data_IF_817591215957
#
_entry.id   IF_817591215957
#
_cell.length_a   1.000
_cell.length_b   1.000
_cell.length_c   1.000
_cell.angle_alpha   90.00
_cell.angle_beta   90.00
_cell.angle_gamma   90.00
#
_symmetry.space_group_name_H-M   'P 1'
#
loop_
_entity.id
_entity.type
_entity.pdbx_description
1 polymer ?
#
# COMPACT_ATOMS: atom_id res chain seq x y z
N UNK A 1 8.40 11.46 5.92
CA UNK A 1 9.13 10.83 4.60
C UNK A 1 8.33 9.56 3.86
N UNK A 2 8.09 9.45 3.05
CA UNK A 2 7.78 8.01 2.86
C UNK A 2 8.72 6.60 2.59
N UNK A 3 8.20 5.63 3.18
CA UNK A 3 8.80 4.08 2.98
C UNK A 3 9.67 4.05 1.66
N UNK A 4 8.86 4.36 0.33
CA UNK A 4 10.37 4.42 -0.50
C UNK A 4 11.66 4.83 -0.63
N UNK A 5 11.53 6.94 0.15
CA UNK A 5 12.61 6.85 0.17
C UNK A 5 13.57 6.39 1.46
N UNK A 6 12.44 6.22 2.66
CA UNK A 6 13.62 5.31 3.83
C UNK A 6 14.42 3.95 2.53
N UNK A 7 14.25 3.59 2.22
CA UNK A 7 14.60 2.76 1.09
C UNK A 7 15.57 3.49 0.30
N UNK A 8 15.82 4.03 -0.22
CA UNK A 8 17.01 4.74 -0.99
C UNK A 8 17.49 5.57 -0.15
N UNK A 9 17.17 6.10 1.69
CA UNK A 9 18.32 6.45 2.13
C UNK A 9 19.19 5.22 2.93
N UNK A 10 18.18 4.31 3.33
CA UNK A 10 19.24 3.10 3.48
C UNK A 10 20.38 2.41 2.63
N UNK A 11 19.85 2.74 1.23
CA UNK A 11 20.64 1.96 0.24
C UNK A 11 21.60 3.18 -0.06
N UNK A 12 21.57 4.14 0.18
CA UNK A 12 22.95 5.49 0.04
C UNK A 12 24.00 5.02 1.15
N UNK A 13 23.38 4.58 1.97
CA UNK A 13 24.46 4.07 3.40
C UNK A 13 24.74 2.20 3.35
N UNK A 14 23.83 1.86 3.00
CA UNK A 14 24.60 -0.07 2.14
C UNK A 14 25.31 0.10 1.40
N UNK A 15 25.08 0.75 0.28
CA UNK A 15 25.93 0.58 -1.29
C UNK A 15 27.01 0.34 -1.22
N UNK A 16 27.75 1.82 -0.32
CA UNK A 16 29.28 1.60 0.00
C UNK A 16 29.84 1.32 0.96
N UNK A 17 28.70 0.35 1.96
CA UNK A 17 29.72 -0.35 3.19
C UNK A 17 30.21 -1.49 3.15
N UNK A 18 31.05 -1.82 3.89
CA UNK A 18 32.09 -2.99 3.88
C UNK A 18 31.11 -4.25 4.58
N UNK A 19 30.01 -4.01 5.20
CA UNK A 19 28.90 -5.24 5.23
C UNK A 19 28.54 -5.60 4.40
N UNK A 20 27.75 -5.12 3.16
CA UNK A 20 27.31 -5.87 2.17
C UNK A 20 28.13 -6.07 1.08
N UNK A 21 29.16 -5.03 1.04
CA UNK A 21 30.42 -5.34 0.22
C UNK A 21 30.15 -6.82 -0.59
N UNK A 22 30.35 -7.77 0.06
CA UNK A 22 30.53 -9.36 -0.42
C UNK A 22 28.90 -9.62 -1.29
N UNK A 23 27.76 -9.10 -0.99
CA UNK A 23 26.59 -9.23 -1.48
C UNK A 23 26.52 -8.57 -2.84
N UNK A 24 26.94 -7.43 -2.97
CA UNK A 24 27.44 -6.59 -4.56
C UNK A 24 28.58 -7.01 -5.10
N UNK A 25 29.43 -7.69 -4.46
CA UNK A 25 30.31 -8.11 -5.41
C UNK A 25 29.91 -9.31 -5.69
N UNK A 26 29.17 -10.28 -5.47
CA UNK A 26 28.91 -11.86 -5.59
C UNK A 26 27.68 -11.39 -7.00
N UNK A 27 26.46 -10.35 -6.80
CA UNK A 27 25.88 -10.07 -7.54
C UNK A 27 26.47 -9.40 -9.18
N UNK A 28 27.90 -8.58 -8.55
CA UNK A 28 28.42 -8.37 -10.11
C UNK A 28 29.26 -9.49 -10.67
N UNK A 29 29.75 -10.47 -10.13
CA UNK A 29 30.18 -11.33 -10.86
C UNK A 29 29.22 -12.61 -11.48
N UNK A 30 27.83 -12.90 -10.98
CA UNK A 30 26.99 -13.23 -11.38
C UNK A 30 26.66 -12.78 -12.51
N UNK A 31 26.26 -11.04 -12.95
CA UNK A 31 25.95 -10.32 -14.23
C UNK A 31 27.14 -10.59 -15.07
N UNK A 32 28.42 -10.81 -14.88
CA UNK A 32 29.57 -10.88 -15.82
C UNK A 32 29.33 -12.02 -16.25
N UNK A 33 28.82 -13.15 -15.84
CA UNK A 33 28.79 -14.70 -16.24
C UNK A 33 27.34 -14.63 -16.99
N UNK A 34 26.22 -13.39 -17.02
CA UNK A 34 25.28 -14.03 -18.01
C UNK A 34 25.02 -14.03 -19.31
N UNK A 35 24.05 -14.87 -19.98
CA UNK A 35 24.58 -15.24 -21.77
C UNK A 35 24.22 -13.34 -22.19
N UNK A 36 24.69 -13.14 -23.46
CA UNK A 36 24.32 -12.27 -24.27
C UNK A 36 23.03 -11.57 -24.22
N UNK A 37 22.15 -12.20 -24.01
CA UNK A 37 20.87 -12.47 -24.49
C UNK A 37 19.79 -11.74 -23.12
N UNK A 38 20.28 -12.21 -22.12
CA UNK A 38 20.31 -11.71 -20.57
C UNK A 38 20.79 -9.83 -20.37
N UNK A 39 22.06 -10.36 -20.82
CA UNK A 39 22.75 -8.63 -20.58
C UNK A 39 21.82 -7.69 -21.77
N UNK A 40 21.68 -7.85 -23.01
CA UNK A 40 20.96 -7.30 -24.05
C UNK A 40 19.27 -6.80 -23.12
N UNK A 41 18.23 -7.93 -22.62
CA UNK A 41 17.37 -7.51 -22.05
C UNK A 41 17.64 -6.61 -20.89
N UNK A 42 18.72 -6.74 -20.50
CA UNK A 42 18.75 -5.75 -19.10
C UNK A 42 18.97 -4.46 -19.37
N UNK A 43 20.13 -4.33 -20.91
CA UNK A 43 20.16 -2.95 -21.25
C UNK A 43 19.42 -1.93 -21.23
N UNK A 44 18.07 -2.29 -21.47
CA UNK A 44 16.67 -1.45 -21.66
C UNK A 44 16.51 -0.80 -20.30
N UNK A 45 16.82 -0.90 -19.57
CA UNK A 45 16.21 -0.27 -17.93
C UNK A 45 17.66 0.21 -16.86
N UNK A 46 17.06 0.82 -16.24
CA UNK A 46 18.19 1.30 -14.88
C UNK A 46 18.58 0.47 -14.23
N UNK A 47 19.77 -0.11 -14.74
CA UNK A 47 20.69 -0.78 -14.07
C UNK A 47 21.53 -1.26 -13.43
N UNK A 48 21.25 -0.39 -12.32
CA UNK A 48 22.39 0.03 -11.21
C UNK A 48 23.09 -1.26 -10.18
N UNK A 49 23.94 -1.77 -10.39
CA UNK A 49 24.00 -2.55 -8.58
C UNK A 49 24.21 -2.50 -7.79
N UNK A 50 23.37 -2.68 -6.98
CA UNK A 50 22.89 -1.87 -5.57
C UNK A 50 22.43 -3.28 -4.50
N UNK A 51 22.54 -2.76 -3.79
CA UNK A 51 21.80 -3.56 -1.93
C UNK A 51 19.71 -3.60 -2.37
N UNK A 52 19.81 -5.50 -2.92
CA UNK A 52 18.36 -5.15 -2.96
C UNK A 52 17.57 -5.08 -1.57
N UNK A 53 16.40 -4.62 -1.87
CA UNK A 53 15.80 -3.84 -0.70
C UNK A 53 14.23 -3.59 -1.17
N UNK A 54 13.39 -4.02 -0.06
CA UNK A 54 12.08 -3.83 -0.18
C UNK A 54 11.19 -3.68 1.39
N UNK A 55 10.12 -3.23 1.33
CA UNK A 55 9.51 -3.05 3.06
C UNK A 55 8.32 -3.85 3.14
N UNK A 56 7.84 -4.42 3.97
CA UNK A 56 6.99 -5.06 4.95
C UNK A 56 5.77 -4.76 4.92
N UNK A 57 5.13 -3.71 4.33
CA UNK A 57 4.27 -2.82 4.75
C UNK A 57 4.36 -1.50 5.17
N UNK A 58 3.45 -0.60 3.81
CA UNK A 58 3.64 0.85 3.45
C UNK A 58 3.64 1.85 4.89
N UNK A 59 3.87 2.63 5.20
CA UNK A 59 3.89 3.82 6.64
C UNK A 59 3.65 5.07 5.82
N UNK A 60 2.49 5.66 6.56
CA UNK A 60 1.92 6.76 6.50
C UNK A 60 2.87 7.77 6.22
N UNK A 61 3.39 8.87 5.18
CA UNK A 61 4.68 9.79 5.07
C UNK A 61 4.76 10.73 6.48
N UNK A 62 3.74 11.07 7.14
CA UNK A 62 3.24 12.20 8.54
C UNK A 62 3.83 10.63 9.57
N UNK A 63 3.65 9.25 9.31
CA UNK A 63 3.49 8.71 10.07
C UNK A 63 5.02 8.29 11.14
N UNK A 64 5.59 7.98 12.13
CA UNK A 64 6.51 7.46 12.47
C UNK A 64 6.90 6.11 13.20
N UNK A 65 7.49 5.71 13.32
CA UNK A 65 7.48 3.89 14.52
C UNK A 65 8.20 3.07 13.23
N UNK A 66 7.84 1.80 13.66
CA UNK A 66 8.61 0.81 12.48
C UNK A 66 8.11 0.08 11.21
N UNK A 67 9.28 0.08 10.70
CA UNK A 67 9.08 -0.20 9.49
C UNK A 67 10.19 -1.18 8.84
N UNK A 68 9.39 -2.38 8.43
CA UNK A 68 10.21 -3.70 8.53
C UNK A 68 10.89 -3.44 7.13
N UNK A 69 12.07 -3.65 6.63
CA UNK A 69 12.82 -4.05 5.74
C UNK A 69 13.25 -4.90 5.09
N UNK A 70 13.42 -5.95 4.33
CA UNK A 70 13.80 -6.82 3.93
C UNK A 70 14.90 -6.14 2.91
N UNK A 71 16.18 -7.24 3.23
CA UNK A 71 17.21 -7.28 2.29
C UNK A 71 17.87 -8.65 1.34
N UNK A 72 18.01 -8.13 0.56
CA UNK A 72 18.60 -9.40 -0.53
C UNK A 72 17.42 -10.11 -1.01
N UNK A 73 17.69 -11.74 -0.18
CA UNK A 73 17.08 -12.73 -0.60
C UNK A 73 15.54 -12.64 0.80
N UNK A 74 16.14 -11.53 1.94
CA UNK A 74 15.06 -11.85 2.85
C UNK A 74 13.83 -10.77 2.51
N UNK A 75 14.08 -9.70 1.20
CA UNK A 75 12.62 -9.56 0.22
C UNK A 75 11.87 -10.28 0.02
N UNK A 76 11.87 -12.16 -0.41
CA UNK A 76 10.78 -12.85 -0.30
C UNK A 76 9.80 -13.06 0.72
N UNK A 77 10.55 -12.64 2.55
CA UNK A 77 9.41 -12.78 3.29
C UNK A 77 8.66 -11.51 4.01
N UNK A 78 8.67 -10.32 2.91
CA UNK A 78 8.08 -9.26 3.07
C UNK A 78 6.57 -9.44 3.12
N UNK A 79 6.14 -10.23 2.23
CA UNK A 79 4.81 -11.02 2.31
C UNK A 79 3.91 -10.98 3.60
N UNK A 80 4.74 -11.97 4.20
CA UNK A 80 4.44 -12.54 5.59
C UNK A 80 3.97 -11.45 6.94
N UNK A 81 4.86 -10.17 6.65
CA UNK A 81 4.87 -9.25 7.11
C UNK A 81 3.68 -7.94 7.08
N UNK A 82 2.69 -8.48 6.06
CA UNK A 82 1.57 -7.23 5.63
C UNK A 82 0.35 -8.02 6.33
N UNK A 83 0.75 -9.43 6.63
CA UNK A 83 -0.60 -9.94 7.26
C UNK A 83 -0.58 -9.77 8.74
N UNK A 84 0.29 -10.01 9.30
CA UNK A 84 0.64 -9.62 10.79
C UNK A 84 0.05 -8.49 11.57
N UNK A 85 -0.25 -8.70 12.74
CA UNK A 85 -0.92 -7.66 13.62
C UNK A 85 0.26 -6.00 13.81
N UNK A 86 -0.91 -4.91 13.81
CA UNK A 86 -0.11 -3.95 14.42
C UNK A 86 -0.53 -3.25 15.31
N UNK A 87 0.64 -3.01 15.93
CA UNK A 87 -0.10 -1.18 16.94
C UNK A 87 0.18 0.05 16.81
N UNK A 88 -0.50 0.50 16.99
CA UNK A 88 -0.16 2.11 16.67
C UNK A 88 -0.63 2.98 17.63
N UNK A 89 -0.04 4.07 17.81
CA UNK A 89 -0.17 5.42 18.98
C UNK A 89 -0.83 6.53 18.02
N UNK A 90 -2.04 6.90 18.10
CA UNK A 90 -2.31 8.11 16.98
C UNK A 90 -2.87 9.12 18.02
N UNK A 91 -3.02 10.52 17.99
CA UNK A 91 -3.51 11.75 18.02
C UNK A 91 -4.47 11.95 17.20
N UNK A 92 -5.77 11.75 17.63
CA UNK A 92 -6.97 12.47 16.77
C UNK A 92 -7.62 13.98 17.32
N UNK A 93 -7.35 14.90 16.20
CA UNK A 93 -7.57 16.13 16.37
C UNK A 93 -9.15 16.79 15.87
N UNK A 94 -10.10 16.88 16.84
CA UNK A 94 -11.55 17.06 16.46
C UNK A 94 -12.19 18.28 15.91
N UNK A 95 -12.84 18.54 15.40
CA UNK A 95 -13.72 20.02 14.77
C UNK A 95 -13.66 20.23 13.30
N UNK A 96 -12.30 19.42 12.75
CA UNK A 96 -12.38 19.31 11.33
C UNK A 96 -12.03 18.16 10.41
N UNK A 97 -12.64 17.91 9.02
CA UNK A 97 -12.29 16.82 8.22
C UNK A 97 -10.97 17.49 6.90
N UNK A 98 -10.20 16.62 6.57
CA UNK A 98 -9.40 16.56 5.48
C UNK A 98 -9.46 15.57 4.30
N UNK A 99 -9.21 16.29 3.15
CA UNK A 99 -9.41 15.14 1.93
C UNK A 99 -8.36 13.72 2.17
N UNK A 100 -7.48 13.99 3.15
CA UNK A 100 -6.46 13.09 2.79
C UNK A 100 -6.88 12.40 4.53
N UNK A 101 -7.68 12.14 5.35
CA UNK A 101 -8.09 12.34 6.79
C UNK A 101 -6.59 12.73 7.95
N UNK A 102 -5.36 13.71 7.15
CA UNK A 102 -4.71 13.39 8.06
C UNK A 102 -4.54 15.08 8.04
N UNK A 103 -3.37 15.55 8.85
CA UNK A 103 -3.23 16.74 9.19
C UNK A 103 -2.51 17.66 8.06
N UNK A 104 -1.89 16.70 6.81
CA UNK A 104 -1.66 17.31 5.74
C UNK A 104 -2.34 17.89 4.81
N UNK A 105 -3.48 16.91 4.34
CA UNK A 105 -4.52 17.01 3.51
C UNK A 105 -5.37 18.89 3.38
N UNK A 106 -6.36 19.16 3.25
CA UNK A 106 -6.95 20.15 2.71
C UNK A 106 -8.10 20.48 3.61
N UNK A 107 -8.37 20.97 4.25
CA UNK A 107 -9.84 21.17 4.67
C UNK A 107 -10.97 21.04 4.23
N UNK A 108 -12.16 20.13 4.38
CA UNK A 108 -13.10 20.32 3.57
C UNK A 108 -14.25 20.94 4.23
N UNK A 109 -14.47 20.38 5.75
CA UNK A 109 -15.16 21.18 6.07
C UNK A 109 -14.87 21.50 8.07
N UNK A 110 -15.67 22.15 8.79
CA UNK A 110 -15.47 22.73 10.01
C UNK A 110 -16.34 22.18 10.64
N UNK A 111 -16.34 21.46 11.85
CA UNK A 111 -17.55 21.33 12.59
C UNK A 111 -17.56 21.63 14.20
N UNK A 112 -18.63 21.88 14.65
CA UNK A 112 -18.50 22.41 16.06
C UNK A 112 -17.77 20.83 16.83
N UNK A 113 -16.72 21.65 18.08
CA UNK A 113 -16.23 20.85 18.70
C UNK A 113 -16.23 20.98 20.59
N UNK A 114 -17.45 22.17 20.92
CA UNK A 114 -17.19 22.66 22.04
C UNK A 114 -18.51 21.31 22.44
N UNK A 115 -19.23 20.80 22.16
CA UNK A 115 -19.42 19.64 22.95
C UNK A 115 -18.93 17.89 22.88
N UNK A 116 -17.55 18.08 22.61
CA UNK A 116 -16.84 16.79 22.45
C UNK A 116 -16.16 17.19 23.74
N UNK A 117 -16.28 15.83 25.21
CA UNK A 117 -15.82 14.96 26.22
C UNK A 117 -15.24 14.11 26.16
N UNK A 118 -14.19 13.91 26.78
CA UNK A 118 -13.44 12.65 27.43
C UNK A 118 -14.71 11.31 27.00
N UNK A 119 -15.63 11.49 28.13
CA UNK A 119 -16.46 10.46 28.44
C UNK A 119 -17.32 9.92 27.03
N UNK A 120 -17.60 10.94 26.27
CA UNK A 120 -18.43 10.76 25.05
C UNK A 120 -17.22 10.03 24.11
N UNK A 121 -16.38 9.77 23.90
CA UNK A 121 -15.01 9.49 23.15
C UNK A 121 -15.08 8.57 23.38
N UNK A 122 -15.19 8.02 24.90
CA UNK A 122 -14.38 6.79 25.82
C UNK A 122 -15.43 6.07 25.33
N UNK A 123 -16.67 6.45 25.26
CA UNK A 123 -18.22 5.25 24.95
C UNK A 123 -17.92 5.31 23.48
N UNK A 124 -17.84 6.27 22.59
CA UNK A 124 -17.52 5.93 21.07
C UNK A 124 -16.72 5.07 20.70
N UNK A 125 -15.28 4.68 21.31
CA UNK A 125 -14.58 4.25 20.80
C UNK A 125 -15.06 2.94 21.31
N UNK A 126 -15.71 2.41 22.10
CA UNK A 126 -16.22 0.82 22.41
C UNK A 126 -17.15 0.24 20.70
N UNK A 127 -17.57 0.98 19.61
CA UNK A 127 -18.34 0.78 18.78
C UNK A 127 -16.87 0.34 17.81
N UNK A 128 -15.37 0.49 17.84
CA UNK A 128 -14.20 0.39 17.07
C UNK A 128 -13.71 -0.89 17.81
N UNK A 129 -14.36 -1.73 18.38
CA UNK A 129 -13.15 -2.65 19.30
C UNK A 129 -13.90 -3.83 18.73
N UNK A 130 -13.18 -4.96 18.39
CA UNK A 130 -13.62 -6.23 17.80
C UNK A 130 -13.15 -5.71 15.96
N UNK A 131 -14.85 -7.25 15.63
CA UNK A 131 -14.77 -6.70 13.73
C UNK A 131 -15.84 -6.07 13.56
N UNK A 132 -15.11 -5.18 12.46
CA UNK A 132 -16.19 -3.94 11.64
C UNK A 132 -16.06 -3.71 10.18
N UNK A 133 -16.50 -3.27 9.46
CA UNK A 133 -16.59 -2.57 7.95
C UNK A 133 -15.84 -1.65 7.56
N UNK A 134 -14.49 -0.83 7.55
CA UNK A 134 -13.94 -0.16 7.73
C UNK A 134 -13.92 0.31 5.72
N UNK A 135 -14.12 1.69 5.74
CA UNK A 135 -13.85 1.84 4.06
C UNK A 135 -12.56 2.79 4.00
N UNK A 136 -11.32 1.78 3.26
CA UNK A 136 -10.25 2.35 2.83
C UNK A 136 -10.54 4.21 2.62
N UNK A 137 -8.95 4.69 2.77
CA UNK A 137 -9.32 6.37 2.54
C UNK A 137 -9.03 6.06 1.08
N UNK A 138 -9.45 7.10 0.11
CA UNK A 138 -8.69 7.79 -0.99
C UNK A 138 -7.84 8.06 -1.58
N UNK A 139 -6.69 8.54 -0.25
CA UNK A 139 -5.49 8.53 -0.68
C UNK A 139 -4.38 7.18 0.20
N UNK A 140 -5.15 6.74 -0.67
CA UNK A 140 -4.64 5.10 -0.17
C UNK A 140 -3.84 4.44 -1.58
N UNK A 141 -2.44 3.09 -1.21
CA UNK A 141 -1.88 2.46 -2.03
C UNK A 141 -2.63 1.54 -2.50
N UNK A 142 -3.86 1.20 -2.23
CA UNK A 142 -4.75 0.20 -2.88
C UNK A 142 -4.96 0.50 -4.57
N UNK A 143 -4.68 -0.69 -5.54
CA UNK A 143 -4.95 -0.40 -6.58
C UNK A 143 -6.35 -0.25 -7.29
N UNK A 144 -7.12 0.29 -8.22
CA UNK A 144 -7.92 0.23 -8.86
C UNK A 144 -7.66 0.13 -10.61
N UNK A 145 -8.14 -0.52 -11.39
CA UNK A 145 -7.93 -1.06 -12.72
C UNK A 145 -5.83 -0.79 -12.74
N UNK A 146 -4.85 -1.54 -11.82
CA UNK A 146 -3.36 -1.39 -11.96
C UNK A 146 -3.18 -0.18 -11.39
N UNK A 147 -3.85 0.96 -11.31
CA UNK A 147 -3.29 2.54 -10.59
C UNK A 147 -3.89 2.66 -8.82
N UNK A 148 -2.74 3.00 -8.30
CA UNK A 148 -3.36 3.09 -7.10
C UNK A 148 -4.34 4.31 -6.42
N UNK A 149 -5.06 4.49 -5.65
CA UNK A 149 -5.75 5.61 -5.61
C UNK A 149 -5.39 6.79 -5.37
N UNK A 150 -4.79 7.38 -4.86
CA UNK A 150 -3.63 8.15 -4.20
C UNK A 150 -3.58 8.95 -5.64
N UNK A 151 -3.29 8.01 -6.54
CA UNK A 151 -3.07 8.53 -8.26
C UNK A 151 -4.42 9.35 -9.15
N UNK A 152 -5.42 8.87 -8.41
CA UNK A 152 -6.64 9.14 -9.31
C UNK A 152 -7.16 10.55 -8.60
N UNK A 153 -6.62 10.31 -7.07
CA UNK A 153 -7.32 11.59 -5.78
C UNK A 153 -6.51 12.89 -6.63
N UNK A 154 -4.82 12.84 -6.97
CA UNK A 154 -4.25 13.99 -7.22
C UNK A 154 -4.17 13.93 -8.56
N UNK A 155 -4.60 13.51 -9.81
CA UNK A 155 -5.33 13.74 -10.93
C UNK A 155 -6.75 14.33 -11.42
N UNK A 156 -7.03 14.48 -9.86
CA UNK A 156 -8.85 15.01 -9.88
C UNK A 156 -9.50 13.95 -10.83
N UNK A 157 -9.40 12.70 -10.79
CA UNK A 157 -9.59 11.85 -11.98
C UNK A 157 -10.84 11.09 -11.35
N UNK A 158 -12.07 11.08 -11.61
CA UNK A 158 -13.05 9.98 -11.16
C UNK A 158 -12.54 8.37 -10.83
N UNK A 159 -12.80 8.13 -10.12
CA UNK A 159 -12.82 6.73 -9.75
C UNK A 159 -13.31 5.77 -10.71
N UNK A 160 -12.77 4.57 -10.98
CA UNK A 160 -13.59 3.93 -12.13
C UNK A 160 -14.72 2.94 -11.01
N UNK A 161 -14.71 2.47 -10.02
CA UNK A 161 -15.71 2.29 -9.30
C UNK A 161 -15.32 2.69 -8.26
N UNK A 162 -16.70 2.12 -6.84
CA UNK A 162 -16.99 2.67 -5.55
C UNK A 162 -15.85 1.95 -4.96
N UNK A 163 -15.12 2.40 -4.07
CA UNK A 163 -14.37 1.69 -2.73
C UNK A 163 -15.26 0.88 -2.15
N UNK A 164 -14.72 -0.18 -2.19
CA UNK A 164 -15.03 -1.38 -1.39
C UNK A 164 -14.52 -1.74 0.14
N UNK A 165 -15.61 -1.36 1.00
CA UNK A 165 -14.99 -1.61 2.30
C UNK A 165 -14.36 -3.21 2.69
N UNK A 166 -13.69 -3.22 3.74
CA UNK A 166 -12.70 -3.91 4.27
C UNK A 166 -13.36 -4.76 5.85
N UNK A 167 -13.37 -5.90 5.88
CA UNK A 167 -13.44 -6.58 7.15
C UNK A 167 -11.94 -6.48 8.16
N UNK A 168 -12.25 -5.26 9.07
CA UNK A 168 -10.64 -5.09 10.08
C UNK A 168 -10.98 -5.91 11.06
N UNK A 169 -10.50 -6.18 12.08
CA UNK A 169 -10.31 -6.19 13.40
C UNK A 169 -9.39 -5.64 14.50
N UNK A 170 -9.94 -4.81 15.81
CA UNK A 170 -9.27 -4.14 16.46
C UNK A 170 -9.31 -5.22 17.90
N UNK A 171 -8.03 -6.17 18.95
CA UNK A 171 -8.04 -6.63 19.42
C UNK A 171 -8.17 -5.52 20.86
N UNK A 172 -7.36 -4.47 20.78
CA UNK A 172 -7.29 -3.48 21.24
C UNK A 172 -7.37 -2.12 21.16
N UNK A 173 -8.18 -1.18 22.28
CA UNK A 173 -8.12 -0.30 22.02
C UNK A 173 -8.22 0.78 23.13
N UNK A 174 -7.33 1.55 23.42
CA UNK A 174 -7.76 2.42 24.72
C UNK A 174 -7.45 3.97 24.55
N UNK A 175 -8.14 4.58 24.83
CA UNK A 175 -7.66 6.16 25.16
C UNK A 175 -6.46 6.30 26.34
N UNK A 176 -5.46 6.86 25.42
CA UNK A 176 -4.09 7.13 26.61
C UNK A 176 -4.48 8.49 27.22
N UNK A 177 -3.99 9.23 26.47
CA UNK A 177 -4.51 10.52 26.67
C UNK A 177 -5.72 11.21 26.06
N UNK A 178 -6.11 12.08 26.90
CA UNK A 178 -7.11 13.89 26.76
C UNK A 178 -6.38 14.59 27.19
N UNK A 179 -6.53 15.18 25.83
CA UNK A 179 -6.33 16.82 25.65
C UNK A 179 -7.46 17.74 25.73
N UNK A 180 -7.52 18.69 26.70
CA UNK A 180 -8.28 19.59 26.84
C UNK A 180 -7.83 20.84 25.88
N UNK A 181 -9.07 21.37 25.02
CA UNK A 181 -9.08 22.56 24.40
C UNK A 181 -7.98 23.80 25.29
N UNK A 182 -6.78 24.01 24.08
CA UNK A 182 -5.68 24.52 24.49
C UNK A 182 -4.96 24.14 25.24
N UNK A 183 -4.92 22.71 25.77
CA UNK A 183 -3.85 22.14 26.09
C UNK A 183 -2.48 21.37 25.51
N UNK A 184 -2.68 21.85 24.00
CA UNK A 184 -2.13 20.95 23.22
C UNK A 184 -1.40 21.67 21.70
N UNK A 185 -0.56 20.86 20.99
CA UNK A 185 0.08 21.79 19.81
C UNK A 185 -0.29 21.47 18.64
N UNK A 186 -1.46 20.87 18.86
CA UNK A 186 -1.65 20.26 17.37
C UNK A 186 -2.81 21.20 16.32
N UNK A 187 -2.18 21.66 15.12
CA UNK A 187 -3.40 22.44 14.44
C UNK A 187 -4.13 22.10 13.52
N UNK A 188 -5.28 22.51 13.21
CA UNK A 188 -5.59 21.86 11.55
C UNK A 188 -4.96 22.71 10.09
N UNK A 189 -5.07 21.73 9.27
CA UNK A 189 -3.78 22.50 8.04
C UNK A 189 -4.17 24.12 7.73
N UNK A 190 -3.88 24.70 7.19
CA UNK A 190 -3.83 26.10 6.65
C UNK A 190 -5.02 26.38 5.17
N UNK A 191 -4.72 25.24 4.36
CA UNK A 191 -4.96 24.76 3.27
C UNK A 191 -7.01 24.64 3.12
N UNK A 192 -7.36 25.73 2.18
CA UNK A 192 -9.01 24.64 2.39
C UNK A 192 -8.86 24.03 1.08
N UNK A 193 -9.67 23.05 1.10
CA UNK A 193 -10.15 22.41 -0.05
C UNK A 193 -10.88 23.68 -0.96
N UNK A 194 -11.19 23.15 -2.48
CA UNK A 194 -11.53 23.69 -3.55
C UNK A 194 -12.90 23.36 -3.45
N UNK A 195 -14.03 24.02 -3.96
CA UNK A 195 -15.43 23.08 -4.15
C UNK A 195 -15.68 21.88 -5.14
N UNK A 196 -14.69 21.96 -5.93
CA UNK A 196 -14.26 20.84 -6.91
C UNK A 196 -14.02 19.20 -5.84
N UNK A 197 -12.97 19.52 -5.20
CA UNK A 197 -12.40 18.57 -4.45
C UNK A 197 -13.03 18.10 -2.80
N UNK A 198 -14.29 19.65 -2.51
CA UNK A 198 -15.40 19.05 -1.22
C UNK A 198 -16.77 18.27 -2.10
N UNK A 199 -17.37 18.24 -3.26
CA UNK A 199 -18.08 17.83 -4.02
C UNK A 199 -17.79 16.40 -3.89
N UNK A 200 -16.33 16.17 -4.49
CA UNK A 200 -16.17 14.80 -5.08
C UNK A 200 -15.72 14.29 -3.48
N UNK A 201 -14.74 15.02 -2.18
CA UNK A 201 -15.21 14.03 -1.24
C UNK A 201 -16.77 13.60 -0.25
N UNK A 202 -17.68 14.36 -0.49
CA UNK A 202 -19.08 14.11 -0.32
C UNK A 202 -19.88 12.93 -1.23
N UNK A 203 -19.14 13.04 -2.35
CA UNK A 203 -19.63 11.88 -3.27
C UNK A 203 -18.75 10.67 -2.86
N UNK A 204 -17.75 10.80 -2.25
CA UNK A 204 -17.10 9.10 -1.62
C UNK A 204 -18.02 8.99 -0.22
N UNK A 205 -18.39 10.18 0.69
CA UNK A 205 -18.91 9.80 1.77
C UNK A 205 -20.15 9.49 1.67
N UNK A 206 -21.08 9.62 0.27
CA UNK A 206 -22.21 8.97 0.01
C UNK A 206 -22.55 7.64 0.27
N UNK A 207 -21.09 7.08 -0.63
CA UNK A 207 -21.06 5.96 -1.39
C UNK A 207 -21.14 4.95 -0.06
N UNK A 208 -20.03 5.88 0.90
CA UNK A 208 -19.93 4.71 1.99
C UNK A 208 -20.84 4.58 3.13
N UNK A 209 -21.96 6.16 3.10
CA UNK A 209 -22.86 5.32 4.13
C UNK A 209 -24.13 4.75 2.97
N UNK A 210 -24.19 4.22 2.28
CA UNK A 210 -25.05 3.65 1.31
C UNK A 210 -24.27 2.50 1.44
N UNK A 211 -23.30 1.92 1.51
CA UNK A 211 -22.27 0.80 1.43
C UNK A 211 -22.71 0.27 2.84
N UNK A 212 -22.59 1.11 3.98
CA UNK A 212 -22.64 0.60 5.15
C UNK A 212 -24.25 0.55 5.91
N UNK A 213 -25.31 1.06 5.28
CA UNK A 213 -26.56 1.16 5.16
C UNK A 213 -27.13 -0.06 4.73
N UNK A 214 -26.59 -0.34 3.76
CA UNK A 214 -26.96 -1.84 2.75
C UNK A 214 -28.27 -1.34 1.87
N UNK A 215 -28.59 0.07 1.41
CA UNK A 215 -29.05 0.73 1.08
C UNK A 215 -28.74 0.65 -0.30
N UNK A 216 -29.79 -0.01 -1.51
CA UNK A 216 -29.32 0.58 -3.39
C UNK A 216 -29.80 1.54 -3.52
N UNK A 217 -29.07 2.17 -4.14
CA UNK A 217 -29.67 3.69 -4.88
C UNK A 217 -31.27 3.28 -5.55
N UNK A 218 -31.77 4.44 -5.39
CA UNK A 218 -33.20 4.23 -6.43
C UNK A 218 -32.72 4.45 -7.77
N UNK A 219 -33.82 4.22 -8.82
CA UNK A 219 -33.13 4.63 -10.25
C UNK A 219 -33.26 6.04 -10.61
N UNK A 220 -33.87 6.85 -9.96
CA UNK A 220 -34.03 8.08 -9.65
C UNK A 220 -32.93 8.70 -9.44
N UNK A 221 -31.92 8.12 -8.41
CA UNK A 221 -30.77 8.74 -7.88
C UNK A 221 -29.71 7.67 -8.53
N UNK A 222 -29.78 7.27 -9.42
CA UNK A 222 -28.87 6.38 -10.30
C UNK A 222 -28.70 7.65 -11.65
N UNK A 223 -30.29 7.53 -12.15
CA UNK A 223 -30.31 8.72 -13.00
C UNK A 223 -29.71 10.28 -12.45
N UNK A 224 -29.75 10.96 -11.92
CA UNK A 224 -29.57 11.97 -10.82
C UNK A 224 -27.45 11.86 -10.99
N UNK A 225 -27.04 10.71 -10.41
CA UNK A 225 -25.82 10.68 -10.12
C UNK A 225 -25.08 10.43 -11.52
N UNK A 226 -25.53 9.98 -13.04
CA UNK A 226 -25.37 9.66 -14.22
C UNK A 226 -25.51 10.94 -14.63
N UNK A 227 -26.05 11.91 -14.29
CA UNK A 227 -26.99 13.45 -15.01
C UNK A 227 -25.46 13.75 -14.49
N UNK A 228 -24.95 14.11 -13.08
CA UNK A 228 -23.90 15.02 -12.29
C UNK A 228 -22.59 14.52 -13.22
N UNK A 229 -22.36 12.81 -13.49
CA UNK A 229 -21.74 12.53 -14.10
C UNK A 229 -21.09 13.20 -15.72
N UNK A 230 -22.29 13.43 -15.85
CA UNK A 230 -22.19 13.82 -17.32
C UNK A 230 -21.75 15.15 -17.44
N UNK A 231 -22.45 16.20 -16.82
CA UNK A 231 -22.72 17.89 -16.52
C UNK A 231 -21.24 18.02 -15.88
N UNK A 232 -20.54 16.95 -15.33
CA UNK A 232 -18.61 17.11 -14.83
C UNK A 232 -17.84 16.98 -16.04
N UNK A 233 -18.13 15.91 -16.79
CA UNK A 233 -17.44 15.50 -18.32
C UNK A 233 -17.62 16.81 -19.30
N UNK A 234 -18.83 17.59 -19.35
CA UNK A 234 -18.93 18.53 -19.94
C UNK A 234 -18.36 19.70 -19.32
N UNK A 235 -18.27 19.58 -18.28
CA UNK A 235 -17.72 20.87 -17.64
C UNK A 235 -16.05 20.59 -17.73
N UNK A 236 -15.63 19.55 -17.71
CA UNK A 236 -14.45 19.56 -18.04
C UNK A 236 -13.61 19.74 -19.11
N UNK A 237 -14.68 19.36 -20.46
CA UNK A 237 -14.83 19.55 -21.96
C UNK A 237 -14.52 21.10 -21.65
N UNK A 238 -15.60 21.66 -21.24
CA UNK A 238 -15.33 23.22 -21.65
C UNK A 238 -14.47 24.13 -20.98
N UNK A 239 -13.69 23.46 -19.93
CA UNK A 239 -13.02 24.05 -19.20
C UNK A 239 -11.60 23.99 -20.06
N UNK A 240 -11.09 22.70 -20.80
CA UNK A 240 -10.06 22.11 -21.60
C UNK A 240 -10.28 23.24 -22.92
N UNK A 241 -11.59 23.37 -23.37
CA UNK A 241 -11.61 23.98 -24.75
C UNK A 241 -11.47 25.46 -24.27
N UNK A 242 -11.21 25.89 -23.75
CA UNK A 242 -11.05 27.15 -23.26
C UNK A 242 -9.95 27.47 -22.83
N UNK A 243 -8.93 26.51 -22.28
CA UNK A 243 -7.21 26.62 -22.23
C UNK A 243 -6.59 26.26 -23.17
N UNK A 244 -7.00 26.02 -24.33
CA UNK A 244 -6.92 25.42 -26.31
C UNK A 244 -6.81 27.01 -26.62
N UNK A 245 -8.26 27.96 -26.45
CA UNK A 245 -8.85 29.19 -26.69
C UNK A 245 -7.61 29.79 -26.44
N UNK A 246 -7.28 30.02 -25.45
CA UNK A 246 -6.05 30.83 -24.88
C UNK A 246 -4.88 30.47 -25.09
N UNK A 247 -4.05 29.06 -25.97
CA UNK A 247 -3.08 28.93 -26.13
C UNK A 247 -2.68 29.59 -27.73
N UNK A 248 -3.80 29.42 -28.46
CA UNK A 248 -4.12 29.77 -29.93
C UNK A 248 -3.66 31.34 -30.83
N UNK A 249 -3.72 32.60 -29.44
CA UNK A 249 -3.22 33.77 -30.09
C UNK A 249 -2.27 34.45 -29.99
N UNK A 250 -0.60 33.37 -29.42
CA UNK A 250 0.40 34.12 -29.19
C UNK A 250 1.08 33.37 -29.94
N UNK A 251 1.19 32.86 -31.22
CA UNK A 251 2.08 32.19 -32.21
C UNK A 251 1.42 32.86 -33.53
N UNK A 252 2.07 33.93 -33.61
CA UNK A 252 2.25 34.38 -35.03
C UNK A 252 3.55 35.72 -35.11
N UNK A 253 4.59 34.93 -35.85
CA UNK A 253 5.91 35.97 -36.31
C UNK A 253 7.22 36.14 -35.25
N UNK A 254 7.82 35.44 -35.25
CA UNK A 254 9.04 35.75 -35.88
C UNK A 254 9.88 34.35 -36.64
N UNK A 255 10.97 35.15 -37.68
CA UNK A 255 11.51 34.21 -38.70
C UNK A 255 13.09 33.71 -37.63
N UNK A 256 13.05 32.84 -38.94
CA UNK A 256 14.75 31.72 -38.59
C UNK A 256 15.88 33.01 -38.57
N UNK A 257 17.25 32.37 -37.38
CA UNK A 257 18.39 32.39 -38.26
C UNK A 257 19.29 31.40 -37.37
N UNK A 258 20.28 31.40 -38.47
CA UNK A 258 21.09 30.08 -38.30
C UNK A 258 22.26 29.87 -37.35
N UNK A 259 23.23 29.32 -37.21
CA UNK A 259 24.55 28.70 -36.59
C UNK A 259 24.81 28.44 -35.43
N UNK A 260 25.59 26.79 -35.51
CA UNK A 260 27.12 26.67 -35.31
C UNK A 260 27.22 26.14 -33.75
N UNK A 261 27.74 25.15 -33.76
CA UNK A 261 28.99 24.19 -32.65
C UNK A 261 29.54 25.11 -31.36
N UNK A 262 29.77 24.42 -30.41
CA UNK A 262 30.68 24.38 -29.74
C UNK A 262 30.72 23.45 -28.62
N UNK A 263 31.94 22.58 -28.64
CA UNK A 263 31.77 21.55 -26.92
C UNK A 263 32.91 22.05 -26.01
N UNK A 264 32.66 21.32 -24.76
CA UNK A 264 32.82 21.75 -23.67
C UNK A 264 34.30 22.46 -22.81
N UNK A 265 33.99 22.95 -21.72
CA UNK A 265 35.42 23.60 -21.09
C UNK A 265 34.89 22.91 -19.96
N UNK A 266 36.12 22.36 -19.28
CA UNK A 266 36.20 21.42 -17.83
C UNK A 266 37.19 22.51 -17.09
N UNK A 267 37.26 22.75 -15.85
CA UNK A 267 38.26 24.02 -15.00
C UNK A 267 38.11 23.16 -13.91
N UNK A 268 38.61 22.16 -13.38
CA UNK A 268 39.67 22.65 -12.20
C UNK A 268 39.28 22.58 -10.56
N UNK A 269 39.48 22.16 -10.32
CA UNK A 269 39.99 22.09 -8.24
C UNK A 269 39.20 22.40 -7.24
N UNK A 270 38.42 21.95 -6.70
CA UNK A 270 38.57 22.26 -5.32
C UNK A 270 37.99 21.13 -4.04
N UNK A 271 39.06 20.50 -2.84
CA UNK A 271 38.71 20.12 -1.84
C UNK A 271 37.98 18.66 -2.25
N UNK A 272 37.78 17.66 -1.41
CA UNK A 272 37.01 16.48 -1.05
C UNK A 272 36.23 16.90 0.21
N UNK A 273 35.02 17.41 -0.30
CA UNK A 273 33.76 17.60 0.28
C UNK A 273 33.16 16.21 1.13
N UNK A 274 32.83 16.44 2.36
CA UNK A 274 32.46 15.07 3.24
C UNK A 274 30.83 14.87 2.07
N UNK A 275 31.08 13.41 2.24
CA UNK A 275 29.71 12.53 1.30
C UNK A 275 28.53 13.89 1.57
N UNK A 276 28.05 14.42 0.51
CA UNK A 276 26.98 15.31 0.36
C UNK A 276 25.63 14.46 1.16
N UNK A 277 25.08 15.10 1.32
CA UNK A 277 23.50 14.57 1.89
C UNK A 277 22.69 14.29 1.24
N UNK A 278 22.02 13.03 0.68
CA UNK A 278 21.25 13.09 -0.39
C UNK A 278 20.41 14.32 -1.24
N UNK A 279 20.98 14.68 -2.51
CA UNK A 279 19.79 15.58 -2.63
C UNK A 279 18.21 15.17 -2.24
N UNK A 280 17.55 15.93 -1.99
CA UNK A 280 16.25 15.77 -2.16
C UNK A 280 15.21 15.03 -3.17
N UNK A 281 15.17 13.69 -2.88
CA UNK A 281 14.46 12.82 -4.59
C UNK A 281 12.97 12.84 -4.03
N UNK A 282 12.21 12.61 -5.07
CA UNK A 282 11.06 12.86 -5.37
C UNK A 282 9.89 11.86 -4.10
N UNK A 283 9.67 12.90 -2.97
CA UNK A 283 9.06 11.88 -1.85
C UNK A 283 10.21 12.46 -0.65
N UNK A 284 10.89 12.97 -0.71
CA UNK A 284 11.71 13.94 0.34
C UNK A 284 10.33 15.09 0.39
N UNK A 285 10.54 15.20 1.80
CA UNK A 285 9.45 16.74 2.07
C UNK A 285 7.88 16.94 1.57
N UNK A 286 7.46 15.19 2.24
CA UNK A 286 6.34 14.90 2.14
C UNK A 286 5.07 15.81 3.29
N UNK A 287 5.42 16.64 3.83
CA UNK A 287 4.99 16.95 5.09
C UNK A 287 5.42 18.21 5.45
N UNK A 288 4.26 19.41 5.25
CA UNK A 288 4.87 20.98 6.08
C UNK A 288 5.25 20.97 6.80
N UNK A 289 6.49 21.54 6.91
CA UNK A 289 6.93 21.93 8.56
C UNK A 289 5.80 22.20 9.89
N UNK A 290 5.59 21.58 11.16
CA UNK A 290 5.25 21.50 11.91
C UNK A 290 5.41 23.40 12.15
N UNK A 291 4.15 24.13 12.11
CA UNK A 291 3.78 25.37 12.49
C UNK A 291 4.68 25.65 14.10
N UNK A 292 5.63 26.59 13.96
CA UNK A 292 5.97 26.95 15.28
C UNK A 292 5.31 27.28 15.94
N UNK A 293 5.73 26.89 18.07
CA UNK A 293 4.13 27.20 18.61
C UNK A 293 4.60 28.26 18.88
N UNK A 294 5.50 29.28 19.07
CA UNK A 294 5.00 30.92 18.61
C UNK A 294 4.16 31.25 17.44
N UNK A 295 3.93 30.38 16.93
CA UNK A 295 2.71 30.83 15.77
C UNK A 295 1.14 30.80 15.84
N UNK A 296 0.62 32.24 15.60
CA UNK A 296 -0.59 32.66 16.00
C UNK A 296 -1.77 31.33 15.73
N UNK A 297 -2.78 31.06 16.63
CA UNK A 297 -3.39 29.96 16.47
C UNK A 297 -4.39 29.95 15.80
N UNK A 298 -4.85 29.15 14.88
CA UNK A 298 -5.75 29.17 13.86
C UNK A 298 -7.25 29.23 14.56
N UNK A 299 -7.71 29.24 15.15
CA UNK A 299 -8.75 29.67 16.19
C UNK A 299 -8.89 30.52 16.90
N UNK A 300 -9.62 31.31 17.35
CA UNK A 300 -10.03 32.30 18.00
C UNK A 300 -10.44 32.23 19.72
N UNK A 301 -10.38 30.89 19.98
CA UNK A 301 -11.28 30.11 20.92
C UNK A 301 -9.85 29.63 21.75
N UNK A 302 -10.20 28.43 22.55
CA UNK A 302 -9.23 27.53 22.83
C UNK A 302 -8.97 26.70 22.37
N UNK A 303 -9.65 26.60 21.07
CA UNK A 303 -9.18 25.29 20.24
C UNK A 303 -10.26 23.85 20.67
N UNK A 304 -10.04 23.05 19.30
CA UNK A 304 -10.45 21.74 19.33
C UNK A 304 -10.07 20.90 20.17
N UNK A 305 -10.72 19.96 21.04
CA UNK A 305 -10.00 18.44 22.08
C UNK A 305 -9.17 17.92 20.92
N UNK A 306 -8.26 17.49 21.42
CA UNK A 306 -7.84 16.11 20.88
C UNK A 306 -7.90 14.99 21.79
N UNK A 307 -7.08 13.56 21.37
CA UNK A 307 -7.42 12.30 22.37
C UNK A 307 -6.01 11.62 21.55
N UNK A 308 -5.04 10.96 22.37
CA UNK A 308 -3.88 9.75 22.29
C UNK A 308 -5.03 8.48 22.44
N UNK A 309 -4.87 7.95 21.69
CA UNK A 309 -5.39 6.73 21.68
C UNK A 309 -4.17 5.36 20.77
N UNK A 310 -3.99 4.62 21.74
CA UNK A 310 -3.49 3.54 21.21
C UNK A 310 -4.74 2.37 20.29
N UNK A 311 -4.05 1.37 19.97
CA UNK A 311 -4.63 0.32 18.80
C UNK A 311 -4.21 -0.70 18.67
N UNK A 312 -4.05 -2.10 18.94
CA UNK A 312 -4.03 -3.41 18.10
C UNK A 312 -4.43 -3.37 17.06
N UNK A 313 -4.50 -4.11 15.77
CA UNK A 313 -5.15 -4.07 14.39
C UNK A 313 -4.84 -4.85 13.88
N UNK A 314 -5.78 -5.61 13.20
CA UNK A 314 -5.18 -6.29 11.89
C UNK A 314 -4.61 -5.80 10.80
N UNK A 315 -4.40 -6.57 9.59
CA UNK A 315 -3.77 -5.83 8.31
C UNK A 315 -4.90 -5.63 7.43
N UNK A 316 -4.43 -4.39 6.65
CA UNK A 316 -5.20 -3.63 6.21
C UNK A 316 -6.34 -2.56 7.18
N UNK A 317 -6.11 -2.25 8.13
CA UNK A 317 -6.75 -1.39 8.91
C UNK A 317 -5.98 0.30 8.43
N UNK A 318 -6.96 0.92 8.03
CA UNK A 318 -6.64 2.43 8.12
C UNK A 318 -7.13 3.21 9.05
N UNK A 319 -5.79 3.66 9.59
CA UNK A 319 -5.98 5.06 11.21
C UNK A 319 -6.72 5.82 10.91
N UNK A 320 -6.11 6.34 9.67
CA UNK A 320 -6.70 7.68 8.75
C UNK A 320 -8.57 7.63 9.12
N UNK A 321 -9.17 6.41 8.64
CA UNK A 321 -10.41 6.65 8.46
C UNK A 321 -10.60 6.14 9.61
N UNK A 322 -9.98 5.51 10.39
CA UNK A 322 -11.04 5.65 11.92
C UNK A 322 -10.58 6.66 12.78
N UNK A 323 -9.95 7.85 12.61
CA UNK A 323 -10.14 8.64 12.95
C UNK A 323 -11.29 9.55 12.07
N UNK A 324 -11.15 9.93 11.15
CA UNK A 324 -12.34 10.35 10.61
C UNK A 324 -13.71 9.32 11.18
N UNK A 325 -14.06 8.32 10.99
CA UNK A 325 -14.77 7.47 11.79
C UNK A 325 -15.25 8.02 13.06
N UNK A 326 -14.34 8.13 13.85
CA UNK A 326 -14.54 8.08 15.43
C UNK A 326 -15.20 9.64 15.52
N UNK A 327 -14.40 10.66 14.46
CA UNK A 327 -15.23 12.12 14.42
C UNK A 327 -16.71 12.47 13.93
N UNK A 328 -17.32 11.43 12.94
CA UNK A 328 -18.08 11.26 12.52
C UNK A 328 -19.13 10.54 14.07
N UNK A 329 -18.80 9.62 14.87
CA UNK A 329 -19.30 8.84 15.96
C UNK A 329 -19.87 10.00 16.86
N UNK A 330 -18.71 10.81 17.06
CA UNK A 330 -19.41 11.89 17.97
C UNK A 330 -19.94 12.96 17.60
N UNK A 331 -20.96 13.14 16.59
CA UNK A 331 -21.44 13.95 16.04
C UNK A 331 -20.59 15.53 15.14
N UNK A 332 -19.71 15.04 14.99
CA UNK A 332 -18.42 16.04 14.43
C UNK A 332 -17.93 15.82 13.45
N UNK A 333 -16.20 15.75 13.11
CA UNK A 333 -15.31 15.62 12.01
C UNK A 333 -14.08 15.56 13.16
N UNK A 334 -13.25 14.78 12.39
CA UNK A 334 -11.62 14.33 13.43
C UNK A 334 -11.13 13.96 11.95
N UNK A 335 -9.40 14.58 12.16
CA UNK A 335 -8.52 14.29 11.28
C UNK A 335 -7.29 13.37 12.32
N UNK A 336 -6.55 12.68 11.50
CA UNK A 336 -4.81 12.16 12.28
C UNK A 336 -4.38 12.85 12.42
N UNK A 337 -3.63 13.65 13.26
CA UNK A 337 -2.50 14.46 13.74
C UNK A 337 -1.46 14.03 13.80
N UNK A 338 -1.18 12.44 14.80
CA UNK A 338 0.21 11.85 14.58
C UNK A 338 -0.27 11.05 14.53
N UNK A 339 0.70 10.04 13.75
CA UNK A 339 0.82 8.66 13.62
C UNK A 339 2.00 7.68 13.91
N UNK A 340 2.33 7.20 15.06
CA UNK A 340 3.25 6.51 15.34
C UNK A 340 2.59 5.08 15.57
N UNK A 341 3.56 4.20 14.45
CA UNK A 341 3.97 2.39 14.42
C UNK A 341 4.23 1.82 15.26
N UNK A 342 3.82 1.67 17.06
CA UNK A 342 4.79 1.28 17.76
C UNK A 342 5.58 -0.40 17.60
N UNK A 343 4.42 -1.23 16.77
CA UNK A 343 4.74 -2.65 16.71
C UNK A 343 4.35 -2.70 15.67
N UNK A 344 5.11 -3.97 14.91
CA UNK A 344 4.85 -4.60 13.53
C UNK A 344 4.94 -6.19 13.54
N UNK A 345 4.18 -6.95 14.11
CA UNK A 345 4.64 -8.30 14.19
C UNK A 345 5.38 -8.70 15.52
N UNK A 346 7.00 -9.20 15.35
CA UNK A 346 7.82 -9.02 16.42
C UNK A 346 8.42 -7.91 16.70
N UNK A 347 8.36 -7.12 15.69
CA UNK A 347 9.26 -5.80 15.51
C UNK A 347 8.48 -4.58 16.48
N UNK A 348 9.24 -4.39 17.61
CA UNK A 348 8.56 -3.20 18.32
C UNK A 348 9.88 -2.85 18.56
N UNK A 349 9.40 -0.92 19.09
CA UNK A 349 9.98 0.45 19.03
C UNK A 349 10.83 0.16 20.47
N UNK A 350 11.92 0.56 20.11
CA UNK A 350 13.17 0.42 21.32
C UNK A 350 13.39 -1.19 21.34
N UNK A 351 13.03 -2.01 20.97
CA UNK A 351 13.26 -3.33 20.73
C UNK A 351 14.89 -3.96 20.05
N UNK A 352 15.30 -5.26 21.14
CA UNK A 352 16.66 -5.57 20.18
C UNK A 352 16.46 -5.43 18.77
N UNK A 353 15.38 -5.44 17.86
CA UNK A 353 15.00 -5.81 16.77
C UNK A 353 15.18 -4.66 15.37
N UNK A 354 15.15 -3.48 16.29
CA UNK A 354 14.38 -2.39 15.54
C UNK A 354 15.70 -1.60 16.14
N UNK A 355 16.31 -1.17 14.35
CA UNK A 355 17.29 -0.44 14.25
C UNK A 355 16.95 1.40 14.48
N UNK A 356 17.10 2.28 15.03
CA UNK A 356 16.71 3.34 15.26
C UNK A 356 17.51 4.45 13.43
N UNK A 357 16.81 4.92 12.90
CA UNK A 357 16.65 5.34 11.82
C UNK A 357 18.12 6.26 11.88
N UNK A 358 18.00 7.00 12.61
CA UNK A 358 18.85 7.87 12.98
C UNK A 358 20.44 7.64 12.60
N UNK A 359 21.26 6.35 13.68
CA UNK A 359 21.71 5.57 13.45
C UNK A 359 22.60 5.59 12.33
N UNK A 360 21.56 5.19 11.03
CA UNK A 360 22.63 5.13 9.65
C UNK A 360 23.25 6.49 9.49
N UNK A 361 22.96 7.66 10.19
CA UNK A 361 23.77 8.68 9.73
C UNK A 361 25.19 8.80 10.33
N UNK A 362 24.96 8.35 11.56
CA UNK A 362 26.30 7.99 12.57
C UNK A 362 28.12 7.11 12.17
N UNK A 363 27.34 6.59 10.93
CA UNK A 363 28.46 5.99 9.91
C UNK A 363 28.36 4.53 10.51
N UNK A 364 29.19 3.49 9.51
CA UNK A 364 29.04 2.39 9.48
C UNK A 364 29.28 1.56 10.88
N UNK A 365 30.01 2.23 11.57
CA UNK A 365 30.57 1.77 12.69
C UNK A 365 30.00 1.81 14.04
N UNK A 366 28.69 2.23 14.34
CA UNK A 366 27.49 2.44 14.96
C UNK A 366 26.36 1.31 14.70
N UNK A 367 25.98 1.04 13.27
CA UNK A 367 24.71 0.74 12.76
C UNK A 367 25.49 -0.76 12.35
N UNK A 368 26.72 -1.26 11.91
CA UNK A 368 26.72 -2.12 10.93
C UNK A 368 26.38 -3.55 12.02
N UNK A 369 27.26 -3.97 13.00
CA UNK A 369 26.78 -5.09 14.02
C UNK A 369 25.44 -4.98 14.28
N UNK A 370 24.90 -3.81 14.56
CA UNK A 370 23.45 -4.32 14.81
C UNK A 370 22.77 -4.74 13.76
N UNK A 371 22.85 -4.54 12.44
CA UNK A 371 22.20 -4.80 11.41
C UNK A 371 22.86 -6.30 11.03
N UNK A 372 23.88 -6.74 10.99
CA UNK A 372 24.43 -8.15 11.15
C UNK A 372 23.63 -9.02 12.10
N UNK A 373 23.97 -8.73 13.24
CA UNK A 373 23.31 -9.31 14.45
C UNK A 373 21.90 -9.79 13.56
N UNK A 374 20.93 -8.42 13.73
CA UNK A 374 20.03 -9.16 12.70
C UNK A 374 19.70 -9.88 12.15
N UNK A 375 20.26 -9.63 10.50
CA UNK A 375 20.19 -10.91 9.83
C UNK A 375 21.11 -12.25 10.50
N UNK A 376 21.94 -12.22 11.30
CA UNK A 376 22.58 -13.55 11.63
C UNK A 376 21.16 -14.52 12.25
N UNK A 377 20.91 -13.70 13.33
CA UNK A 377 19.67 -14.10 14.02
C UNK A 377 18.44 -14.50 12.85
N UNK A 378 17.95 -13.98 12.16
CA UNK A 378 17.00 -14.01 11.07
C UNK A 378 17.37 -15.34 10.09
N UNK A 379 18.67 -15.09 9.62
CA UNK A 379 19.10 -16.68 8.81
C UNK A 379 19.12 -17.81 9.95
N UNK A 380 19.61 -17.64 11.06
CA UNK A 380 19.42 -18.70 11.62
C UNK A 380 18.23 -19.52 12.16
N UNK A 381 17.54 -18.38 12.22
CA UNK A 381 15.66 -19.28 12.68
C UNK A 381 15.09 -20.15 11.38
N UNK A 382 15.50 -19.18 10.40
CA UNK A 382 15.38 -20.17 8.89
C UNK A 382 16.14 -21.37 8.90
N UNK A 383 17.00 -22.12 9.52
CA UNK A 383 17.48 -22.99 9.62
C UNK A 383 16.87 -23.97 10.25
N UNK A 384 16.26 -24.10 11.23
CA UNK A 384 15.50 -24.74 12.08
C UNK A 384 13.69 -25.07 11.83
N UNK A 385 13.71 -24.26 10.69
CA UNK A 385 12.61 -25.36 10.19
C UNK A 385 12.37 -25.20 8.56
N UNK A 386 13.41 -26.11 8.64
CA UNK A 386 13.96 -26.95 6.84
C UNK A 386 13.49 -28.49 7.22
N UNK A 387 11.98 -28.86 7.02
CA UNK A 387 12.64 -30.54 7.20
C UNK A 387 13.31 -30.97 6.06
N UNK A 388 14.42 -31.63 6.09
CA UNK A 388 15.38 -32.67 5.35
C UNK A 388 14.03 -32.81 4.12
N UNK A 389 13.59 -32.77 2.58
CA UNK A 389 13.39 -33.49 1.75
C UNK A 389 14.22 -33.97 1.85
N UNK A 390 13.79 -35.56 1.41
CA UNK A 390 14.38 -37.02 1.43
C UNK A 390 14.97 -36.80 -0.42
N UNK A 391 17.01 -36.66 -0.30
CA UNK A 391 16.59 -37.12 -1.37
C UNK A 391 16.69 -37.74 -2.65
N UNK A 392 15.69 -37.54 -3.63
CA UNK A 392 15.07 -38.31 -4.54
C UNK A 392 16.33 -39.21 -5.20
N UNK A 393 16.38 -40.14 -5.06
CA UNK A 393 16.96 -41.04 -5.79
C UNK A 393 16.29 -41.03 -7.12
N UNK A 394 17.08 -41.04 -8.40
CA UNK A 394 16.29 -41.57 -9.56
C UNK A 394 16.76 -42.49 -9.75
N UNK A 395 16.26 -43.57 -9.66
CA UNK A 395 15.76 -44.97 -10.26
C UNK A 395 15.77 -44.87 -11.74
N UNK A 396 17.02 -45.52 -12.12
CA UNK A 396 16.72 -45.78 -13.93
C UNK A 396 16.06 -47.56 -13.67
N UNK A 397 15.00 -47.59 -14.48
CA UNK A 397 14.14 -48.20 -14.88
C UNK A 397 14.79 -49.36 -15.49
N UNK A 398 15.59 -50.40 -15.40
CA UNK A 398 15.91 -51.80 -16.26
C UNK A 398 15.19 -52.34 -16.76
N UNK A 399 15.55 -53.05 -18.62
CA UNK A 399 14.30 -53.70 -18.51
C UNK A 399 14.03 -55.04 -18.18
N UNK A 400 12.78 -55.60 -18.32
CA UNK A 400 12.54 -57.00 -17.80
C UNK A 400 13.01 -57.77 -19.53
N UNK A 401 13.48 -59.62 -18.84
CA UNK A 401 13.29 -60.26 -19.91
C UNK A 401 12.28 -60.69 -20.11
N UNK A 402 12.05 -61.20 -21.54
CA UNK A 402 11.49 -62.53 -21.85
C UNK A 402 11.86 -63.95 -22.16
N UNK A 403 10.90 -64.54 -21.29
CA UNK A 403 10.92 -66.41 -21.38
C UNK A 403 9.34 -66.94 -21.56
N UNK A 404 9.69 -68.02 -22.66
CA UNK A 404 8.64 -68.87 -23.18
C UNK A 404 8.62 -70.18 -22.94
N UNK A 405 7.29 -71.08 -23.42
CA UNK A 405 7.06 -72.19 -23.37
C UNK A 405 6.29 -72.48 -22.13
N UNK A 406 5.01 -73.47 -22.49
CA UNK A 406 4.35 -74.15 -23.48
C UNK A 406 3.71 -75.11 -22.78
N UNK A 407 2.93 -75.37 -23.96
CA UNK A 407 1.36 -76.19 -23.94
C UNK A 407 1.25 -77.23 -22.55
N UNK A 408 0.09 -77.69 -21.96
CA UNK A 408 -0.83 -78.99 -22.24
C UNK A 408 -2.06 -78.73 -21.34
N UNK A 409 -2.90 -79.34 -21.89
CA UNK A 409 -4.37 -80.10 -21.36
C UNK A 409 -4.26 -81.23 -21.00
N UNK A 410 -5.54 -82.38 -20.75
CA UNK A 410 -6.87 -81.88 -20.12
C UNK A 410 -7.17 -82.40 -18.73
N UNK A 411 -8.24 -82.10 -18.51
CA UNK A 411 -9.23 -83.28 -16.97
C UNK A 411 -10.24 -82.46 -16.52
N UNK A 412 -11.80 -82.57 -16.84
CA UNK A 412 -12.95 -82.50 -16.22
C UNK A 412 -13.48 -82.48 -15.16
N UNK A 413 -14.08 -81.96 -14.50
CA UNK A 413 -15.64 -81.91 -14.28
C UNK A 413 -16.79 -81.11 -13.70
N UNK A 414 -17.74 -81.44 -13.59
CA UNK A 414 -19.44 -80.71 -13.61
C UNK A 414 -19.27 -79.46 -13.15
N UNK A 415 -20.92 -78.36 -13.18
CA UNK A 415 -21.94 -78.30 -12.49
C UNK A 415 -22.23 -76.97 -13.09
N UNK A 416 -23.05 -76.76 -13.96
CA UNK A 416 -24.50 -76.26 -13.72
C UNK A 416 -24.63 -75.13 -13.53
N UNK A 417 -25.41 -74.28 -14.65
CA UNK A 417 -26.39 -73.51 -14.59
C UNK A 417 -26.65 -71.54 -15.41
N UNK A 418 -27.09 -71.47 -16.34
CA UNK A 418 -28.13 -70.72 -16.73
C UNK A 418 -27.80 -69.12 -16.70
N UNK A 419 -27.21 -68.44 -17.96
CA UNK A 419 -28.00 -67.79 -18.98
C UNK A 419 -27.59 -66.53 -18.88
N UNK A 420 -27.22 -65.68 -19.58
CA UNK A 420 -27.56 -64.64 -21.12
C UNK A 420 -27.31 -63.23 -20.01
N UNK A 421 -26.14 -62.72 -20.86
CA UNK A 421 -26.41 -61.64 -21.98
C UNK A 421 -25.98 -59.85 -21.16
N UNK A 422 -24.83 -60.33 -21.69
CA UNK A 422 -24.01 -58.84 -22.02
C UNK A 422 -25.36 -57.87 -23.25
N UNK A 423 -25.30 -56.55 -23.05
CA UNK A 423 -23.37 -56.37 -24.25
C UNK A 423 -24.10 -54.61 -24.35
N UNK A 424 -22.68 -54.22 -24.06
CA UNK A 424 -21.84 -53.53 -25.33
C UNK A 424 -23.37 -51.91 -25.80
N UNK A 425 -22.61 -50.73 -26.22
CA UNK A 425 -21.40 -50.55 -26.68
C UNK A 425 -21.79 -48.54 -26.87
N UNK A 426 -20.31 -48.26 -26.34
CA UNK A 426 -19.32 -47.13 -26.80
C UNK A 426 -20.03 -46.00 -28.21
N UNK A 427 -19.95 -44.77 -27.51
CA UNK A 427 -19.17 -44.03 -28.64
C UNK A 427 -19.95 -42.89 -29.49
N UNK A 428 -19.58 -42.12 -29.19
CA UNK A 428 -19.34 -40.45 -30.19
C UNK A 428 -20.51 -39.98 -30.35
N UNK A 429 -20.77 -38.26 -29.63
CA UNK A 429 -20.51 -37.41 -30.23
C UNK A 429 -21.20 -36.82 -31.54
N UNK A 430 -21.58 -35.14 -30.93
CA UNK A 430 -21.72 -34.53 -31.59
C UNK A 430 -22.48 -33.61 -32.29
N UNK A 431 -23.39 -32.38 -32.20
CA UNK A 431 -23.56 -31.36 -32.38
C UNK A 431 -25.03 -30.86 -33.10
N UNK A 432 -25.66 -29.69 -31.91
CA UNK A 432 -25.86 -28.60 -32.55
C UNK A 432 -27.32 -29.14 -33.15
N UNK A 433 -28.33 -27.60 -32.76
CA UNK A 433 -29.36 -27.05 -33.19
C UNK A 433 -30.23 -27.38 -33.51
N UNK A 434 -31.80 -27.25 -32.84
CA UNK A 434 -32.46 -26.03 -32.92
C UNK A 434 -33.73 -25.73 -31.89
N UNK A 435 -34.19 -24.87 -31.61
CA UNK A 435 -35.32 -24.23 -31.29
C UNK A 435 -36.31 -25.29 -31.40
N UNK A 436 -37.64 -24.90 -30.80
CA UNK A 436 -38.79 -24.08 -29.55
C UNK A 436 -39.20 -24.38 -28.62
N UNK A 437 -39.40 -23.29 -28.19
CA UNK A 437 -40.69 -23.35 -27.44
C UNK A 437 -41.17 -23.74 -26.98
N UNK A 438 -41.64 -24.07 -24.79
CA UNK A 438 -43.43 -23.99 -24.50
C UNK A 438 -42.61 -23.34 -22.90
N UNK A 439 -42.73 -21.99 -22.28
CA UNK A 439 -43.24 -21.85 -21.43
C UNK A 439 -44.98 -22.54 -21.31
N UNK A 440 -45.63 -22.68 -20.58
CA UNK A 440 -45.64 -22.23 -18.67
C UNK A 440 -45.81 -22.48 -17.63
N UNK A 441 -45.86 -21.64 -16.21
CA UNK A 441 -46.60 -22.20 -15.16
C UNK A 441 -46.03 -23.25 -14.32
N UNK A 442 -45.00 -22.38 -13.50
CA UNK A 442 -46.07 -22.10 -12.00
C UNK A 442 -44.72 -21.31 -11.34
#
# INVERSE_FOLDING_TARGET
>A
MSSAQVIRDCQHHFNPSALFKPVIDQETANRSQESNNKQKRRKSGKNDIRVKMGHGGTLDPLATGVLILGVGKGTKSLQSFLDCTKTYETVVLFGASTDTYDRVGKILKKTAYDHITRPMVEEALKSFRGKYQQMPPLYSALKMEGKPLYEYAREGKPIPREIATRGVDVSELELLEWYEPGTHSHRWPSEEATNFERGFAEQVWKVEKDQMTSKKLTPEEEEADTKARKDHENFKRKADEHVDALVYDRLNKRKKANSQKDIPMMSGALGELPPAAPKPGKGSNLIPEAPDVSSASPWDDKGPPAARIRMTVTSGFYVRSFCHDLGAKVSSSAMMAELCRSRQGDFVLGGSNCLEFSDLAKGESVWASQVKAMLDQWNSKGQTTRPQSPLRAKQNKSPQPVQSTESEQPGTTDGTEHDQNKSLRRRSRSLSAHKDNNSPTY
#
